data_IF_660782833242
#
_entry.id   IF_660782833242
#
_cell.length_a   1.000
_cell.length_b   1.000
_cell.length_c   1.000
_cell.angle_alpha   90.00
_cell.angle_beta   90.00
_cell.angle_gamma   90.00
#
_symmetry.space_group_name_H-M   'P 1'
#
loop_
_entity.id
_entity.type
_entity.pdbx_description
1 polymer ?
#
# COMPACT_ATOMS: atom_id res chain seq x y z
N UNK A 1 10.97 -37.67 -7.46
CA UNK A 1 9.45 -36.59 -7.81
C UNK A 1 9.52 -36.71 -8.69
N UNK A 2 9.12 -36.99 -9.80
CA UNK A 2 8.46 -36.59 -11.41
C UNK A 2 8.60 -35.00 -11.10
N UNK A 3 8.98 -34.17 -11.95
CA UNK A 3 8.74 -33.27 -12.18
C UNK A 3 7.23 -32.53 -12.55
N UNK A 4 6.06 -33.43 -12.87
CA UNK A 4 5.16 -33.20 -12.51
C UNK A 4 3.90 -33.17 -11.15
N UNK A 5 4.84 -34.31 -10.48
CA UNK A 5 4.46 -34.47 -8.66
C UNK A 5 5.01 -32.97 -8.09
N UNK A 6 6.24 -32.50 -8.71
CA UNK A 6 7.32 -31.41 -8.11
C UNK A 6 5.92 -30.19 -8.26
N UNK A 7 5.17 -30.27 -9.32
CA UNK A 7 4.62 -28.63 -9.86
C UNK A 7 3.31 -28.89 -8.69
N UNK A 8 2.40 -29.92 -8.86
CA UNK A 8 1.47 -30.13 -8.26
C UNK A 8 1.75 -29.77 -6.57
N UNK A 9 3.03 -30.29 -6.04
CA UNK A 9 2.84 -29.72 -4.47
C UNK A 9 3.41 -28.56 -4.50
N UNK A 10 4.30 -27.91 -5.44
CA UNK A 10 4.59 -26.33 -5.69
C UNK A 10 3.23 -25.40 -5.11
N UNK A 11 2.18 -26.19 -6.04
CA UNK A 11 0.63 -25.17 -6.35
C UNK A 11 -0.04 -25.58 -5.35
N UNK A 12 0.38 -26.41 -4.43
CA UNK A 12 -0.37 -26.83 -3.49
C UNK A 12 0.06 -26.17 -1.96
N UNK A 13 0.99 -25.71 -2.10
CA UNK A 13 2.18 -25.11 -1.05
C UNK A 13 1.83 -23.38 -1.11
N UNK A 14 1.81 -23.26 -2.29
CA UNK A 14 1.81 -21.76 -2.89
C UNK A 14 0.12 -21.57 -2.27
N UNK A 15 -1.15 -22.45 -3.08
CA UNK A 15 -2.21 -22.02 -2.09
C UNK A 15 -2.79 -21.90 -1.14
N UNK A 16 -2.10 -22.82 -0.26
CA UNK A 16 -2.49 -22.68 1.36
C UNK A 16 -1.23 -21.88 1.95
N UNK A 17 -0.20 -21.35 1.39
CA UNK A 17 0.38 -19.75 2.15
C UNK A 17 -0.31 -18.79 1.66
N UNK A 18 -1.13 -18.43 0.28
CA UNK A 18 -1.78 -17.58 0.16
C UNK A 18 -3.11 -17.87 0.85
N UNK A 19 -3.74 -18.91 1.01
CA UNK A 19 -5.06 -19.16 2.07
C UNK A 19 -4.61 -18.50 3.65
N UNK A 20 -3.65 -18.47 4.36
CA UNK A 20 -3.04 -18.36 5.53
C UNK A 20 -2.79 -17.07 5.28
N UNK A 21 -1.99 -16.19 4.48
CA UNK A 21 -2.47 -15.02 4.62
C UNK A 21 -3.03 -13.69 4.60
N UNK A 22 -4.19 -14.63 3.71
CA UNK A 22 -5.43 -14.01 3.75
C UNK A 22 -6.08 -13.80 4.85
N UNK A 23 -6.96 -14.86 5.57
CA UNK A 23 -6.61 -15.21 7.23
C UNK A 23 -6.09 -13.88 7.83
N UNK A 24 -4.85 -13.79 7.71
CA UNK A 24 -4.19 -12.41 8.72
C UNK A 24 -4.57 -11.18 8.46
N UNK A 25 -4.49 -11.07 6.28
CA UNK A 25 -5.04 -10.08 5.85
C UNK A 25 -6.36 -9.71 6.90
N UNK A 26 -7.54 -10.34 6.72
CA UNK A 26 -9.06 -10.48 7.48
C UNK A 26 -9.03 -9.86 8.79
N UNK A 27 -8.35 -10.84 9.14
CA UNK A 27 -8.32 -10.66 11.27
C UNK A 27 -7.96 -9.25 11.20
N UNK A 28 -6.29 -8.68 10.68
CA UNK A 28 -5.71 -7.20 10.57
C UNK A 28 -6.92 -6.50 10.28
N UNK A 29 -7.78 -6.64 9.34
CA UNK A 29 -8.78 -5.47 8.55
C UNK A 29 -9.84 -5.16 9.74
N UNK A 30 -10.64 -6.41 10.13
CA UNK A 30 -11.45 -6.67 11.70
C UNK A 30 -11.01 -6.04 12.46
N UNK A 31 -9.67 -6.50 13.04
CA UNK A 31 -9.47 -5.83 14.08
C UNK A 31 -9.40 -4.26 14.19
N UNK A 32 -8.80 -3.58 12.81
CA UNK A 32 -8.29 -2.67 12.61
C UNK A 32 -10.16 -1.64 12.63
N UNK A 33 -10.96 -2.23 11.47
CA UNK A 33 -12.44 -1.94 12.04
C UNK A 33 -13.32 -1.50 13.06
N UNK A 34 -13.02 -3.14 13.84
CA UNK A 34 -13.53 -2.98 15.19
C UNK A 34 -12.20 -1.75 16.12
N UNK A 35 -11.34 -1.99 16.28
CA UNK A 35 -10.17 -0.72 16.58
C UNK A 35 -11.37 0.91 16.15
N UNK A 36 -11.47 0.84 15.14
CA UNK A 36 -11.95 2.46 14.42
C UNK A 36 -13.47 2.66 15.33
N UNK A 37 -14.45 1.50 15.18
CA UNK A 37 -15.84 1.21 15.42
C UNK A 37 -15.83 1.71 17.09
N UNK A 38 -14.96 0.99 17.90
CA UNK A 38 -14.59 1.11 19.06
C UNK A 38 -14.11 2.58 19.70
N UNK A 39 -13.20 3.09 18.86
CA UNK A 39 -12.66 4.82 19.18
C UNK A 39 -14.09 5.74 19.02
N UNK A 40 -14.47 5.73 19.78
CA UNK A 40 -15.63 6.78 20.45
C UNK A 40 -15.80 7.81 19.09
N UNK A 41 -17.05 8.06 18.41
CA UNK A 41 -17.65 8.92 17.61
C UNK A 41 -17.56 10.41 17.68
N UNK A 42 -16.52 10.44 18.39
CA UNK A 42 -16.28 11.89 18.63
C UNK A 42 -15.12 12.95 17.73
N UNK A 43 -15.79 13.42 16.73
CA UNK A 43 -15.12 14.08 15.77
C UNK A 43 -13.73 13.53 14.77
N UNK A 44 -14.06 12.22 14.15
CA UNK A 44 -13.34 12.12 13.16
C UNK A 44 -13.18 12.82 11.78
N UNK A 45 -12.19 13.48 11.74
CA UNK A 45 -11.84 14.35 10.44
C UNK A 45 -11.99 14.18 9.20
N UNK A 46 -12.61 15.02 8.21
CA UNK A 46 -12.99 14.52 6.81
C UNK A 46 -11.54 13.64 6.47
N UNK A 47 -10.24 13.98 6.77
CA UNK A 47 -8.97 13.06 6.01
C UNK A 47 -9.42 11.73 6.94
N UNK A 48 -9.30 11.25 7.71
CA UNK A 48 -9.87 10.31 8.32
C UNK A 48 -10.63 9.42 7.89
N UNK A 49 -11.53 9.74 7.26
CA UNK A 49 -12.74 9.07 6.87
C UNK A 49 -12.41 8.60 5.17
N UNK A 50 -11.78 9.44 4.62
CA UNK A 50 -11.30 9.73 3.30
C UNK A 50 -10.17 8.12 3.31
N UNK A 51 -9.61 8.58 4.12
CA UNK A 51 -8.40 7.48 4.34
C UNK A 51 -9.22 5.86 4.89
N UNK A 52 -9.60 5.88 5.42
CA UNK A 52 -10.64 4.78 5.69
C UNK A 52 -11.83 4.42 5.34
N UNK A 53 -12.10 5.33 3.77
CA UNK A 53 -12.72 4.60 2.87
C UNK A 53 -11.69 3.77 2.04
N UNK A 54 -10.24 4.20 1.63
CA UNK A 54 -9.65 3.59 0.90
C UNK A 54 -8.94 2.48 1.75
N UNK A 55 -9.00 2.64 2.52
CA UNK A 55 -8.05 1.10 3.14
C UNK A 55 -9.64 0.29 2.84
N UNK A 56 -10.77 0.15 3.06
CA UNK A 56 -12.10 -0.68 3.14
C UNK A 56 -11.89 -1.17 1.65
N UNK A 57 -11.47 0.10 0.15
CA UNK A 57 -11.92 -0.14 -0.97
C UNK A 57 -10.82 -1.03 -1.38
N UNK A 58 -9.29 -0.80 -0.46
CA UNK A 58 -8.35 -1.81 -0.92
C UNK A 58 -8.42 -3.12 -0.38
N UNK A 59 -9.34 -3.77 0.87
CA UNK A 59 -9.41 -5.14 1.28
C UNK A 59 -10.90 -5.38 0.21
N UNK A 60 -11.98 -4.32 -0.37
CA UNK A 60 -12.64 -4.86 -1.16
C UNK A 60 -11.82 -5.41 -2.40
N UNK A 61 -10.99 -4.90 -2.74
CA UNK A 61 -10.01 -5.14 -4.19
C UNK A 61 -9.19 -6.55 -3.70
N UNK A 62 -9.01 -6.53 -2.27
CA UNK A 62 -8.49 -8.28 -2.22
C UNK A 62 -9.33 -9.62 -1.97
N UNK A 63 -10.54 -8.82 -1.92
CA UNK A 63 -11.40 -9.88 -1.71
C UNK A 63 -12.04 -10.56 -3.16
N UNK A 64 -12.14 -9.42 -3.98
CA UNK A 64 -11.94 -9.67 -5.35
C UNK A 64 -11.43 -10.84 -6.43
N UNK A 65 -10.13 -10.17 -5.67
CA UNK A 65 -8.49 -10.81 -6.28
C UNK A 65 -8.87 -12.20 -5.98
N UNK A 66 -9.03 -12.54 -4.50
CA UNK A 66 -9.54 -13.93 -4.22
C UNK A 66 -10.38 -14.55 -5.08
N UNK A 67 -11.77 -14.04 -4.18
CA UNK A 67 -13.20 -14.51 -5.17
C UNK A 67 -13.18 -14.94 -6.35
N UNK A 68 -12.48 -14.41 -7.41
CA UNK A 68 -12.39 -14.28 -8.42
C UNK A 68 -11.42 -15.01 -9.19
N UNK A 69 -10.15 -14.88 -8.54
CA UNK A 69 -8.56 -15.79 -9.43
C UNK A 69 -8.70 -17.33 -8.64
N UNK A 70 -9.17 -16.99 -7.38
CA UNK A 70 -8.98 -18.98 -6.51
C UNK A 70 -10.37 -19.15 -6.64
N UNK A 71 -10.65 -18.57 -6.10
CA UNK A 71 -12.71 -19.45 -6.33
C UNK A 71 -13.25 -19.31 -8.04
N UNK A 72 -12.95 -18.93 -8.61
CA UNK A 72 -13.47 -19.17 -10.16
C UNK A 72 -12.88 -20.45 -10.79
N UNK A 73 -11.62 -20.58 -10.69
CA UNK A 73 -10.79 -20.99 -11.09
C UNK A 73 -11.11 -22.72 -10.66
N UNK A 74 -10.88 -22.35 -9.30
CA UNK A 74 -11.45 -24.33 -8.71
C UNK A 74 -12.93 -24.33 -9.34
N UNK A 75 -13.80 -23.18 -9.32
CA UNK A 75 -14.65 -23.67 -9.87
C UNK A 75 -15.08 -24.12 -10.99
N UNK A 76 -14.73 -23.38 -12.04
CA UNK A 76 -14.34 -23.79 -13.25
C UNK A 76 -13.51 -24.88 -13.44
N UNK A 77 -13.04 -25.34 -13.16
CA UNK A 77 -12.02 -26.23 -12.74
C UNK A 77 -13.02 -27.62 -12.68
N UNK A 78 -13.75 -27.58 -11.41
CA UNK A 78 -14.56 -28.38 -10.87
C UNK A 78 -15.47 -28.72 -11.66
N UNK A 79 -16.72 -27.54 -12.32
CA UNK A 79 -17.37 -27.86 -13.33
C UNK A 79 -17.40 -28.34 -14.58
N UNK A 80 -16.03 -28.21 -15.19
CA UNK A 80 -15.60 -29.02 -16.62
C UNK A 80 -15.56 -30.39 -16.37
N UNK A 81 -14.55 -30.98 -15.13
CA UNK A 81 -14.07 -32.12 -14.57
C UNK A 81 -15.27 -32.93 -14.20
N UNK A 82 -16.37 -32.60 -13.52
CA UNK A 82 -17.50 -33.40 -13.15
C UNK A 82 -18.48 -33.20 -14.17
N UNK A 83 -19.16 -32.06 -14.43
CA UNK A 83 -20.84 -31.78 -14.79
C UNK A 83 -20.19 -31.99 -16.67
N UNK A 84 -19.41 -31.43 -16.99
CA UNK A 84 -19.16 -31.62 -18.93
C UNK A 84 -18.58 -32.53 -19.35
N UNK A 85 -18.73 -33.96 -18.18
CA UNK A 85 -18.61 -35.06 -18.82
C UNK A 85 -19.07 -35.48 -20.45
N UNK A 86 -19.04 -34.20 -21.49
CA UNK A 86 -19.44 -34.29 -22.64
C UNK A 86 -19.48 -35.27 -23.36
N UNK A 87 -20.25 -35.81 -23.98
CA UNK A 87 -20.24 -36.95 -25.17
C UNK A 87 -19.46 -36.35 -26.46
N UNK A 88 -19.37 -35.82 -26.44
CA UNK A 88 -18.39 -34.60 -27.64
C UNK A 88 -17.02 -34.72 -27.10
N UNK A 89 -16.07 -34.54 -28.38
CA UNK A 89 -14.59 -34.18 -28.57
C UNK A 89 -13.64 -33.27 -27.66
N UNK A 90 -13.27 -34.05 -26.68
CA UNK A 90 -11.97 -33.46 -25.72
C UNK A 90 -11.61 -31.71 -25.98
N UNK A 91 -11.14 -32.01 -27.11
CA UNK A 91 -11.17 -30.20 -27.59
C UNK A 91 -12.07 -29.16 -27.31
N UNK A 92 -13.56 -29.72 -27.52
CA UNK A 92 -14.28 -28.61 -27.76
C UNK A 92 -14.38 -28.33 -26.14
N UNK A 93 -15.09 -28.95 -25.05
CA UNK A 93 -14.79 -28.63 -23.57
C UNK A 93 -13.32 -27.89 -23.31
N UNK A 94 -11.45 -27.99 -23.39
CA UNK A 94 -11.09 -27.76 -23.79
C UNK A 94 -11.24 -26.17 -24.01
N UNK A 95 -11.82 -25.84 -25.03
CA UNK A 95 -11.64 -24.97 -25.82
C UNK A 95 -12.47 -23.69 -24.59
N UNK A 96 -13.77 -24.38 -24.67
CA UNK A 96 -14.77 -23.64 -24.06
C UNK A 96 -13.84 -23.19 -22.55
N UNK A 97 -13.45 -23.91 -21.99
CA UNK A 97 -12.20 -23.98 -21.10
C UNK A 97 -11.38 -22.54 -20.73
N UNK A 98 -10.98 -22.84 -21.38
CA UNK A 98 -9.67 -22.19 -22.33
C UNK A 98 -10.32 -20.35 -21.96
N UNK A 99 -11.34 -20.29 -23.40
CA UNK A 99 -12.30 -19.15 -23.54
C UNK A 99 -12.90 -18.21 -22.08
N UNK A 100 -13.62 -19.27 -21.12
CA UNK A 100 -13.96 -19.09 -19.86
C UNK A 100 -12.48 -18.65 -19.22
N UNK A 101 -11.58 -18.97 -18.89
CA UNK A 101 -10.64 -18.71 -18.73
C UNK A 101 -9.68 -17.36 -18.83
N UNK A 102 -9.75 -17.59 -20.27
CA UNK A 102 -9.09 -16.35 -21.15
C UNK A 102 -9.91 -14.72 -20.31
N UNK A 103 -10.98 -14.67 -19.41
CA UNK A 103 -12.04 -13.61 -18.85
C UNK A 103 -11.69 -13.35 -18.01
N UNK A 104 -11.25 -14.68 -17.26
CA UNK A 104 -11.44 -14.47 -15.51
C UNK A 104 -9.65 -14.09 -15.18
N UNK A 105 -8.85 -14.07 -16.14
CA UNK A 105 -7.08 -13.74 -16.66
C UNK A 105 -7.26 -12.25 -16.83
N UNK A 106 -7.72 -11.85 -17.62
CA UNK A 106 -8.18 -10.59 -18.23
C UNK A 106 -8.37 -10.03 -16.92
N UNK A 107 -9.13 -10.33 -15.95
CA UNK A 107 -9.70 -9.58 -14.36
C UNK A 107 -8.68 -9.60 -13.47
N UNK A 108 -7.75 -10.35 -13.58
CA UNK A 108 -6.96 -11.02 -12.49
C UNK A 108 -5.78 -9.60 -12.21
N UNK A 109 -5.46 -8.90 -13.14
CA UNK A 109 -4.33 -7.95 -12.68
C UNK A 109 -4.70 -6.58 -11.92
N UNK A 110 -6.50 -6.70 -12.43
CA UNK A 110 -7.11 -5.54 -12.13
C UNK A 110 -7.41 -5.22 -10.61
N UNK A 111 -7.34 -5.81 -9.56
CA UNK A 111 -7.03 -5.67 -7.85
C UNK A 111 -5.87 -5.24 -7.86
N UNK A 112 -4.36 -5.69 -8.29
CA UNK A 112 -3.10 -5.39 -7.68
C UNK A 112 -2.65 -3.93 -8.41
N UNK A 113 -3.82 -3.96 -9.48
CA UNK A 113 -3.26 -2.02 -10.81
C UNK A 113 -3.89 -1.43 -9.62
N UNK A 114 -5.20 -1.48 -9.15
CA UNK A 114 -5.65 -0.83 -8.54
C UNK A 114 -5.47 -0.35 -6.78
N UNK A 115 -4.77 -1.75 -6.29
CA UNK A 115 -4.07 -1.07 -5.10
C UNK A 115 -2.60 -0.84 -5.47
N UNK A 116 -1.92 -1.36 -6.16
CA UNK A 116 -0.68 0.34 -6.11
C UNK A 116 -1.13 1.82 -6.70
N UNK A 117 -2.10 1.65 -7.46
CA UNK A 117 -2.90 2.75 -7.22
C UNK A 117 -3.30 3.46 -5.78
N UNK A 118 -4.12 2.99 -5.75
CA UNK A 118 -4.10 3.26 -3.93
C UNK A 118 -3.10 4.00 -3.10
N UNK A 119 -2.51 2.80 -2.75
CA UNK A 119 -0.87 3.32 -2.67
C UNK A 119 -0.17 4.39 -2.96
N UNK A 120 -0.19 4.65 -4.19
CA UNK A 120 0.56 5.82 -4.73
C UNK A 120 -0.30 6.90 -4.77
N UNK A 121 -1.62 6.99 -4.44
CA UNK A 121 -2.18 8.22 -4.17
C UNK A 121 -1.81 8.85 -2.59
N UNK A 122 -1.71 7.70 -2.04
CA UNK A 122 -1.55 7.79 -0.61
C UNK A 122 -0.43 8.60 -0.27
N UNK A 123 0.53 7.73 -0.82
CA UNK A 123 2.23 8.59 -0.81
C UNK A 123 1.58 10.34 -1.36
N UNK A 124 1.33 10.67 -2.35
CA UNK A 124 1.56 11.90 -3.23
C UNK A 124 0.20 12.44 -2.31
N UNK A 125 -0.76 12.03 -1.72
CA UNK A 125 -1.46 12.97 -0.90
C UNK A 125 -0.54 13.57 0.12
N UNK A 126 -0.23 12.64 0.98
CA UNK A 126 0.80 13.01 2.29
C UNK A 126 2.29 13.79 1.94
N UNK A 127 3.04 13.72 0.56
CA UNK A 127 3.93 14.61 0.12
C UNK A 127 3.24 15.90 -0.05
N UNK A 128 2.00 15.87 -0.50
CA UNK A 128 1.43 17.28 -0.85
C UNK A 128 1.12 18.23 0.07
N UNK A 129 0.75 17.30 1.68
CA UNK A 129 0.47 18.04 2.56
C UNK A 129 1.80 18.19 3.22
N UNK A 130 3.00 18.00 3.23
CA UNK A 130 3.99 18.07 3.45
C UNK A 130 4.63 19.48 2.77
N UNK A 131 4.94 19.27 1.93
CA UNK A 131 5.65 19.86 0.64
C UNK A 131 5.34 21.83 0.51
N UNK A 132 4.78 22.05 1.87
CA UNK A 132 4.48 23.50 2.40
C UNK A 132 4.04 24.59 1.16
N UNK A 133 3.04 24.45 0.37
CA UNK A 133 2.38 25.35 -0.17
C UNK A 133 2.92 26.04 -1.70
N UNK A 134 3.91 25.43 -2.01
CA UNK A 134 4.59 25.66 -3.06
C UNK A 134 3.89 25.02 -4.45
N UNK A 135 3.19 25.60 -5.27
CA UNK A 135 2.19 25.18 -6.04
C UNK A 135 2.97 24.34 -7.40
N UNK A 136 4.52 24.46 -7.64
CA UNK A 136 4.98 23.84 -8.95
C UNK A 136 5.37 22.58 -8.31
N UNK A 137 5.60 22.44 -6.94
CA UNK A 137 5.30 20.67 -6.83
C UNK A 137 4.41 20.01 -6.93
N UNK A 138 3.34 20.73 -6.07
CA UNK A 138 1.60 20.04 -6.86
C UNK A 138 1.56 19.52 -7.91
N UNK A 139 1.62 20.49 -8.80
CA UNK A 139 1.30 20.03 -10.28
C UNK A 139 2.25 19.34 -10.28
N UNK A 140 3.81 18.78 -9.92
CA UNK A 140 4.65 18.14 -10.81
C UNK A 140 4.34 16.70 -10.06
N UNK A 141 3.48 16.56 -8.45
CA UNK A 141 2.93 15.43 -7.72
C UNK A 141 1.43 15.38 -8.72
N UNK A 142 0.76 15.97 -9.14
CA UNK A 142 -0.16 15.90 -9.71
C UNK A 142 -0.08 15.00 -11.18
N UNK A 143 0.67 15.57 -11.41
CA UNK A 143 1.54 15.14 -13.06
C UNK A 143 2.27 13.61 -13.21
N UNK A 144 2.42 13.03 -11.85
CA UNK A 144 3.21 12.34 -11.28
C UNK A 144 1.99 10.60 -11.54
N UNK A 145 0.77 11.46 -10.52
CA UNK A 145 0.00 10.42 -10.28
C UNK A 145 -1.25 10.15 -11.75
N UNK A 146 -1.21 11.06 -12.43
CA UNK A 146 -1.79 11.28 -13.85
C UNK A 146 -0.90 10.30 -14.44
N UNK A 147 0.55 10.16 -14.91
CA UNK A 147 0.82 9.42 -15.08
C UNK A 147 0.95 8.03 -15.01
N UNK A 148 0.91 7.73 -13.73
CA UNK A 148 0.87 6.72 -12.74
C UNK A 148 -0.66 5.82 -13.06
N UNK A 149 -1.43 6.49 -13.40
CA UNK A 149 -3.15 6.41 -13.29
C UNK A 149 -3.25 5.35 -14.66
N UNK A 150 -2.44 6.54 -15.60
CA UNK A 150 -2.53 6.23 -17.22
C UNK A 150 -1.63 4.88 -17.56
N UNK A 151 -0.48 4.30 -16.79
CA UNK A 151 0.30 3.24 -16.77
C UNK A 151 -0.34 2.07 -16.25
N UNK A 152 -0.88 1.92 -14.90
CA UNK A 152 -1.74 1.10 -14.73
C UNK A 152 -2.83 0.91 -15.34
N UNK A 153 -3.94 1.57 -16.14
CA UNK A 153 -5.00 1.42 -16.83
C UNK A 153 -4.56 0.61 -18.13
N UNK A 154 -3.72 1.36 -18.74
CA UNK A 154 -3.17 0.84 -19.54
C UNK A 154 -2.47 -0.84 -19.84
N UNK A 155 -1.92 -1.03 -18.88
CA UNK A 155 -1.58 -2.85 -18.08
C UNK A 155 -2.61 -3.22 -18.27
N UNK A 156 -3.91 -2.85 -17.46
CA UNK A 156 -5.32 -3.72 -16.78
C UNK A 156 -5.79 -3.66 -18.53
N UNK A 157 -5.73 -2.70 -18.87
CA UNK A 157 -6.41 -2.82 -20.52
C UNK A 157 -5.76 -3.44 -21.89
N UNK A 158 -4.59 -3.24 -21.60
CA UNK A 158 -3.71 -3.96 -22.90
C UNK A 158 -3.67 -5.15 -22.93
N UNK A 159 -3.09 -5.98 -21.67
CA UNK A 159 -2.93 -7.36 -21.55
C UNK A 159 -1.61 -8.11 -22.26
N UNK A 160 -1.29 -6.99 -22.80
CA UNK A 160 0.53 -7.28 -24.03
C UNK A 160 1.40 -7.29 -23.30
N UNK A 161 1.92 -8.27 -22.58
CA UNK A 161 3.04 -8.79 -21.53
C UNK A 161 3.94 -7.98 -21.46
N UNK A 162 4.75 -7.66 -22.62
CA UNK A 162 6.25 -7.75 -22.59
C UNK A 162 7.09 -6.50 -23.08
N UNK A 163 6.18 -5.38 -23.89
CA UNK A 163 6.90 -4.41 -23.76
C UNK A 163 6.91 -3.03 -23.22
N UNK A 164 5.14 -2.76 -22.25
CA UNK A 164 5.17 -1.59 -21.68
C UNK A 164 5.76 -1.76 -20.19
N UNK A 165 6.23 -2.95 -19.41
CA UNK A 165 6.62 -2.96 -18.13
C UNK A 165 7.73 -1.97 -18.51
N UNK A 166 8.90 -2.68 -18.72
CA UNK A 166 10.29 -1.88 -19.25
C UNK A 166 10.36 -0.16 -19.38
N UNK A 167 9.25 0.15 -20.01
CA UNK A 167 8.91 2.23 -20.08
C UNK A 167 8.66 2.45 -18.57
N UNK A 168 7.49 2.11 -18.27
CA UNK A 168 6.68 2.53 -16.75
C UNK A 168 8.20 2.46 -15.91
N UNK A 169 8.76 1.59 -15.12
CA UNK A 169 9.02 1.37 -14.67
C UNK A 169 10.47 2.55 -14.30
N UNK A 170 10.75 2.48 -15.15
CA UNK A 170 12.25 3.60 -15.48
C UNK A 170 11.54 4.96 -15.23
N UNK A 171 10.59 5.90 -15.77
CA UNK A 171 9.73 6.64 -15.34
C UNK A 171 9.81 7.06 -13.70
N UNK A 172 8.84 5.88 -12.71
CA UNK A 172 9.35 6.32 -11.51
C UNK A 172 9.84 6.09 -10.42
N UNK A 173 11.35 5.67 -11.02
CA UNK A 173 12.99 5.52 -10.40
C UNK A 173 13.14 6.55 -10.49
N UNK A 174 13.59 7.27 -11.77
CA UNK A 174 14.61 8.57 -12.28
C UNK A 174 13.25 9.61 -10.82
N UNK A 175 12.34 9.68 -11.19
CA UNK A 175 11.59 10.44 -10.40
C UNK A 175 11.45 10.24 -9.17
N UNK A 176 11.22 9.11 -8.14
CA UNK A 176 11.29 9.26 -6.66
C UNK A 176 12.82 9.14 -6.42
N UNK A 177 14.09 8.90 -6.81
CA UNK A 177 15.47 9.20 -6.58
C UNK A 177 15.73 10.39 -6.87
N UNK A 178 15.21 11.41 -7.71
CA UNK A 178 15.44 12.99 -7.87
C UNK A 178 14.58 13.84 -6.74
N UNK A 179 13.19 12.91 -5.68
CA UNK A 179 12.55 13.85 -5.02
C UNK A 179 13.45 13.48 -3.78
N UNK A 180 13.98 12.06 -3.68
CA UNK A 180 14.47 11.70 -2.23
C UNK A 180 15.93 12.65 -2.28
N UNK A 181 16.70 12.77 -3.40
CA UNK A 181 18.09 13.77 -3.22
C UNK A 181 17.51 15.23 -3.31
N UNK A 182 16.63 15.56 -3.42
CA UNK A 182 16.17 17.27 -3.62
C UNK A 182 16.26 17.80 -2.61
N UNK A 183 15.42 16.51 -1.48
CA UNK A 183 14.87 16.80 -0.41
C UNK A 183 16.04 16.63 0.61
N UNK A 184 16.81 15.67 0.70
CA UNK A 184 18.33 15.33 1.52
C UNK A 184 18.70 16.73 1.05
N UNK A 185 19.14 17.75 -0.16
CA UNK A 185 20.11 18.17 0.09
C UNK A 185 19.53 19.41 0.35
N UNK A 186 18.43 19.90 0.19
CA UNK A 186 17.55 21.13 0.95
C UNK A 186 17.58 20.95 3.11
N UNK A 187 17.32 19.63 3.21
CA UNK A 187 17.40 19.18 4.66
C UNK A 187 18.94 19.45 4.75
N UNK A 188 19.82 19.13 4.25
CA UNK A 188 21.54 19.13 4.66
C UNK A 188 21.66 20.55 4.45
N UNK A 189 21.71 21.66 3.39
CA UNK A 189 21.44 22.83 3.15
C UNK A 189 21.10 24.13 4.31
N UNK A 190 19.64 23.70 5.13
CA UNK A 190 18.95 24.14 6.23
C UNK A 190 19.57 23.75 7.45
N UNK A 191 20.72 22.91 7.72
CA UNK A 191 21.09 22.88 8.91
C UNK A 191 22.73 22.75 9.19
N UNK A 192 23.15 24.25 9.14
CA UNK A 192 23.61 24.61 10.25
C UNK A 192 23.14 25.80 10.75
N UNK A 193 22.57 25.74 11.81
CA UNK A 193 23.14 26.65 13.06
C UNK A 193 21.74 26.97 14.05
N UNK A 194 20.52 27.00 13.93
CA UNK A 194 19.07 27.54 14.67
C UNK A 194 18.52 26.79 15.28
N UNK A 195 19.34 26.90 16.76
CA UNK A 195 18.94 25.92 18.18
C UNK A 195 17.71 24.63 18.05
N UNK A 196 18.09 24.30 19.20
CA UNK A 196 17.93 23.10 19.53
C UNK A 196 16.09 22.80 19.63
N UNK A 197 15.70 23.40 19.07
CA UNK A 197 13.99 23.36 19.36
C UNK A 197 13.71 21.79 19.28
N UNK A 198 13.06 21.50 20.18
CA UNK A 198 12.18 19.60 19.58
C UNK A 198 11.15 19.73 18.83
N UNK A 199 12.14 18.50 17.70
CA UNK A 199 11.66 18.02 16.54
C UNK A 199 10.81 17.99 16.76
N UNK A 200 9.22 18.18 16.11
CA UNK A 200 8.12 17.62 16.20
C UNK A 200 8.08 16.37 15.85
N UNK A 201 7.41 15.65 16.73
CA UNK A 201 6.91 14.21 16.72
C UNK A 201 6.59 13.95 15.76
N UNK A 202 5.56 14.77 14.56
CA UNK A 202 5.01 14.72 13.22
C UNK A 202 6.06 14.53 12.45
N UNK A 203 7.40 15.76 12.32
CA UNK A 203 8.38 15.70 11.46
C UNK A 203 8.63 14.13 11.90
N UNK A 204 9.36 13.35 12.41
CA UNK A 204 9.78 12.29 12.73
C UNK A 204 8.75 10.93 11.85
N UNK A 205 7.61 11.43 12.23
CA UNK A 205 6.67 10.36 11.51
C UNK A 205 6.55 10.53 10.20
N UNK A 206 6.62 11.49 9.73
CA UNK A 206 6.31 11.85 8.38
C UNK A 206 7.80 11.53 6.97
N UNK A 207 8.97 11.32 8.09
CA UNK A 207 10.52 11.41 7.61
C UNK A 207 10.78 9.19 7.51
N UNK A 208 9.87 8.85 7.94
CA UNK A 208 9.75 7.44 8.61
C UNK A 208 8.59 6.93 7.26
N UNK A 209 7.42 7.84 7.05
CA UNK A 209 6.41 7.52 6.34
C UNK A 209 7.31 7.66 4.61
N UNK A 210 8.28 9.39 4.12
CA UNK A 210 9.29 9.21 3.22
C UNK A 210 9.53 8.16 3.05
N UNK A 211 10.24 7.62 4.36
CA UNK A 211 11.33 6.73 3.97
C UNK A 211 11.18 4.94 3.61
N UNK A 212 9.56 4.78 4.09
CA UNK A 212 9.19 3.62 3.77
C UNK A 212 8.66 3.34 2.67
N UNK A 213 7.80 4.57 2.25
CA UNK A 213 7.82 4.80 0.47
C UNK A 213 8.44 4.48 -0.40
N UNK A 214 10.09 5.10 0.44
CA UNK A 214 10.67 4.72 -0.66
C UNK A 214 11.51 3.43 -0.51
N UNK A 215 11.18 2.88 0.06
CA UNK A 215 11.59 1.49 0.57
C UNK A 215 10.67 0.31 -0.35
N UNK A 216 9.08 0.84 -0.38
CA UNK A 216 8.26 0.11 -1.19
C UNK A 216 8.46 0.26 -2.57
N UNK A 217 8.78 1.36 -3.24
CA UNK A 217 9.38 1.58 -5.07
C UNK A 217 10.53 1.19 -4.86
N UNK A 218 11.89 0.73 -4.21
CA UNK A 218 12.85 0.18 -4.59
C UNK A 218 11.94 -1.39 -4.03
N UNK A 219 11.21 -1.56 -3.90
CA UNK A 219 11.01 -3.05 -3.29
C UNK A 219 10.40 -3.50 -5.46
N UNK A 220 9.61 -2.67 -5.78
CA UNK A 220 8.72 -2.45 -6.79
C UNK A 220 9.68 -2.77 -8.34
N UNK A 221 10.81 -1.95 -8.04
CA UNK A 221 11.93 -1.46 -8.59
C UNK A 221 12.42 -2.83 -8.92
N UNK A 222 12.70 -3.82 -7.91
CA UNK A 222 13.42 -4.98 -8.09
C UNK A 222 12.58 -5.77 -8.69
N UNK A 223 11.26 -6.08 -8.09
CA UNK A 223 10.41 -6.64 -8.60
C UNK A 223 10.77 -6.70 -10.08
N UNK A 224 10.38 -5.49 -10.69
CA UNK A 224 10.45 -5.02 -12.03
C UNK A 224 11.76 -5.52 -12.93
N UNK A 225 13.00 -5.67 -12.12
CA UNK A 225 14.25 -6.37 -12.71
C UNK A 225 13.86 -7.82 -12.54
N UNK A 226 13.17 -8.37 -11.87
CA UNK A 226 13.44 -9.64 -11.93
C UNK A 226 12.43 -10.21 -12.91
N UNK A 227 10.99 -9.54 -13.56
CA UNK A 227 10.72 -10.04 -14.02
C UNK A 227 10.73 -10.45 -15.96
N UNK A 228 12.69 -10.04 -16.05
CA UNK A 228 12.92 -10.57 -16.58
C UNK A 228 13.26 -12.27 -17.42
N UNK A 229 13.20 -12.89 -18.45
CA UNK A 229 12.23 -14.10 -18.48
C UNK A 229 12.37 -15.40 -18.29
N UNK A 230 13.54 -15.49 -17.06
CA UNK A 230 14.59 -16.33 -16.54
C UNK A 230 14.12 -16.74 -15.13
N UNK A 231 13.32 -16.19 -14.27
CA UNK A 231 12.90 -16.67 -12.99
C UNK A 231 11.11 -16.89 -12.72
N UNK A 232 10.25 -17.42 -13.05
CA UNK A 232 9.24 -17.75 -12.90
C UNK A 232 8.52 -17.82 -12.17
N UNK A 233 9.35 -18.88 -11.25
CA UNK A 233 8.71 -19.31 -10.09
C UNK A 233 9.13 -18.01 -8.59
N UNK A 234 10.04 -17.42 -8.84
CA UNK A 234 10.59 -16.94 -8.17
C UNK A 234 9.42 -15.19 -8.34
N UNK A 235 9.53 -15.25 -9.65
CA UNK A 235 8.42 -13.93 -9.67
C UNK A 235 7.08 -14.12 -9.29
N UNK A 236 6.34 -15.51 -9.60
CA UNK A 236 5.06 -15.58 -8.07
C UNK A 236 5.00 -15.41 -6.94
N UNK A 237 6.27 -15.67 -6.39
CA UNK A 237 6.28 -15.76 -4.45
C UNK A 237 6.79 -14.11 -5.19
N UNK A 238 7.29 -13.48 -5.45
CA UNK A 238 7.89 -12.27 -5.35
C UNK A 238 6.32 -11.00 -5.39
N UNK A 239 5.52 -11.39 -6.36
CA UNK A 239 4.34 -11.31 -6.70
C UNK A 239 3.58 -11.07 -5.74
N UNK A 240 3.09 -12.11 -5.00
CA UNK A 240 2.19 -12.11 -3.58
C UNK A 240 3.03 -11.78 -2.40
N UNK A 241 3.94 -11.36 -2.14
CA UNK A 241 4.61 -11.00 -1.05
C UNK A 241 4.60 -9.20 -1.54
N UNK A 242 5.10 -8.74 -3.00
CA UNK A 242 4.12 -7.37 -3.43
C UNK A 242 2.94 -6.90 -2.96
N UNK A 243 1.88 -7.78 -3.71
CA UNK A 243 0.31 -7.58 -3.38
C UNK A 243 0.13 -7.41 -2.15
N UNK A 244 0.56 -8.23 -1.15
CA UNK A 244 0.65 -8.30 0.53
C UNK A 244 1.12 -6.92 0.73
N UNK A 245 2.62 -6.53 0.30
CA UNK A 245 2.87 -5.27 0.77
C UNK A 245 2.25 -3.49 0.20
N UNK A 246 1.74 -3.85 -0.77
CA UNK A 246 1.10 -3.00 -1.25
C UNK A 246 -0.38 -2.52 0.02
N UNK A 247 -0.67 -3.44 0.58
CA UNK A 247 -1.90 -3.61 1.10
C UNK A 247 -1.44 -3.22 3.02
N UNK A 248 -0.52 -4.51 3.36
CA UNK A 248 0.00 -3.84 4.54
C UNK A 248 0.86 -2.32 4.94
N UNK A 249 1.09 -1.57 3.50
CA UNK A 249 1.88 -0.34 3.69
C UNK A 249 0.64 0.67 4.12
N UNK A 250 -0.84 1.00 3.54
CA UNK A 250 -1.66 2.33 3.76
C UNK A 250 -1.83 1.30 5.36
N UNK A 251 -1.87 0.53 5.79
CA UNK A 251 -2.56 0.19 7.05
C UNK A 251 -1.50 0.62 8.18
N UNK A 252 -0.41 0.18 7.78
CA UNK A 252 1.07 0.31 8.35
C UNK A 252 1.31 2.05 8.80
N UNK A 253 0.40 2.88 8.21
CA UNK A 253 0.71 4.11 8.10
C UNK A 253 -0.91 4.78 8.80
N UNK A 254 -1.74 4.04 8.56
CA UNK A 254 -2.53 4.24 9.33
C UNK A 254 -2.67 3.78 10.74
N UNK A 255 -1.87 2.84 11.29
CA UNK A 255 -1.70 2.24 12.66
C UNK A 255 -0.89 3.19 13.56
N UNK A 256 -0.17 3.69 12.93
CA UNK A 256 1.13 4.34 13.33
C UNK A 256 0.75 6.44 13.54
N UNK A 257 -0.31 6.38 12.47
CA UNK A 257 -0.65 7.92 12.66
C UNK A 257 -1.94 8.00 14.01
N UNK A 258 -2.74 6.96 14.14
CA UNK A 258 -3.48 6.93 14.83
C UNK A 258 -3.38 6.30 16.33
N UNK A 259 -1.77 5.71 16.42
CA UNK A 259 -1.58 5.20 17.59
C UNK A 259 -0.65 6.61 18.58
N UNK A 260 -0.06 7.18 17.05
CA UNK A 260 0.78 8.37 17.96
C UNK A 260 0.14 9.60 18.51
N UNK A 261 -0.96 10.00 18.05
CA UNK A 261 -2.07 10.72 18.31
C UNK A 261 -2.52 10.80 19.87
N UNK A 262 -2.74 9.61 20.17
CA UNK A 262 -3.06 8.85 21.79
C UNK A 262 -2.31 9.52 22.73
N UNK A 263 -0.94 8.64 23.09
CA UNK A 263 -0.36 9.27 24.22
C UNK A 263 0.53 10.44 24.54
N UNK A 264 0.48 11.34 23.87
CA UNK A 264 1.37 12.40 23.07
C UNK A 264 0.69 13.85 23.31
N UNK A 265 -0.41 14.17 22.60
CA UNK A 265 -1.48 15.06 23.05
C UNK A 265 -1.30 14.75 24.82
N UNK A 266 -1.49 13.97 25.28
CA UNK A 266 -1.64 13.50 27.19
C UNK A 266 -0.22 14.24 27.14
N UNK A 267 0.55 13.85 26.91
CA UNK A 267 2.21 14.06 27.71
C UNK A 267 2.01 15.97 27.41
N UNK A 268 1.55 16.26 26.59
CA UNK A 268 1.69 17.69 26.06
C UNK A 268 0.61 18.57 27.05
N UNK A 269 -0.58 18.27 27.25
CA UNK A 269 -1.51 18.69 28.20
C UNK A 269 -1.22 18.75 29.31
N UNK A 270 -0.10 17.51 30.11
CA UNK A 270 0.24 17.28 31.34
C UNK A 270 1.61 18.18 31.72
N UNK A 271 2.41 18.21 30.59
CA UNK A 271 3.56 19.39 30.06
C UNK A 271 3.31 20.36 30.22
N UNK A 272 2.20 21.27 29.55
CA UNK A 272 1.73 22.41 29.93
C UNK A 272 1.29 22.94 31.36
N UNK A 273 0.17 21.83 31.97
CA UNK A 273 -0.50 22.01 32.89
C UNK A 273 0.29 22.26 34.12
N UNK A 274 2.05 21.33 33.90
CA UNK A 274 2.64 21.42 34.83
C UNK A 274 3.27 22.82 34.91
N UNK A 275 3.86 23.63 34.03
CA UNK A 275 4.33 24.62 33.54
C UNK A 275 3.79 25.71 34.07
N UNK A 276 2.24 25.71 33.51
CA UNK A 276 1.11 26.93 34.05
C UNK A 276 1.11 26.88 36.03
N UNK A 277 0.87 25.79 36.17
CA UNK A 277 1.58 25.52 38.11
C UNK A 277 2.80 25.92 38.48
N UNK A 278 4.00 25.99 37.92
CA UNK A 278 4.97 26.07 38.14
C UNK A 278 5.05 27.94 38.06
N UNK A 279 4.02 28.27 36.59
CA UNK A 279 4.61 29.82 36.76
C UNK A 279 3.52 30.50 37.89
N UNK A 280 2.29 29.70 38.13
CA UNK A 280 1.42 30.26 39.03
C UNK A 280 2.40 30.21 40.50
N UNK A 281 3.33 29.18 41.10
CA UNK A 281 3.87 29.35 42.47
C UNK A 281 4.87 29.80 42.09
N UNK A 282 5.77 30.41 41.29
CA UNK A 282 6.43 31.27 40.94
C UNK A 282 6.44 32.67 41.21
N UNK A 283 5.01 32.98 40.74
CA UNK A 283 4.63 34.50 41.09
C UNK A 283 3.94 35.19 42.66
N UNK A 284 3.48 33.86 43.09
CA UNK A 284 3.13 34.07 44.66
C UNK A 284 4.38 33.95 45.82
N UNK A 285 5.77 33.51 45.15
CA UNK A 285 6.83 33.70 46.12
C UNK A 285 7.40 34.94 46.39
N UNK A 286 6.85 35.61 45.28
CA UNK A 286 7.72 37.27 45.17
C UNK A 286 6.41 38.51 45.49
N UNK A 287 6.22 38.45 46.92
CA UNK A 287 4.82 39.70 47.19
C UNK A 287 5.87 40.85 47.45
N UNK A 288 7.04 40.84 48.01
CA UNK A 288 7.70 42.07 48.54
C UNK A 288 8.82 42.84 48.06
N UNK A 289 8.55 43.28 47.04
CA UNK A 289 9.09 44.70 46.38
C UNK A 289 8.56 46.02 45.72
N UNK A 290 7.52 46.38 46.61
CA UNK A 290 7.15 47.57 46.39
C UNK A 290 7.82 48.27 47.92
#
# INVERSE_FOLDING_TARGET
>A
MDSENAAILIEAIVDSTLFVNQHMYLDLYLLHAHYYCRRKRSAVGRPQKIFLSLIIFAFVLNCWDYCLNSYAAILLGAKYSFIFSSTGDLNDNLGAVIGGLNSTILMSSWPLNLNLLIGDAIVVWRSWIIGGGHKVFKYIMALFMAANIGTNLADGILDDTITHAMVQYHWTIFRHLCLSRRHQKDMNSITPRTSRTKKSNIEIILLFLLQSGAAFCAIQLVYAVIQIPSFTTFLLAMATVCNGAAVLYPLSVFIMVNTIDTPLIEAFYDTKAAQESQTVSASIVNPSSE
#
